data_IF_945306496648
#
_entry.id   IF_945306496648
#
_cell.length_a   1.000
_cell.length_b   1.000
_cell.length_c   1.000
_cell.angle_alpha   90.00
_cell.angle_beta   90.00
_cell.angle_gamma   90.00
#
_symmetry.space_group_name_H-M   'P 1'
#
loop_
_entity.id
_entity.type
_entity.pdbx_description
1 polymer ?
#
# COMPACT_ATOMS: atom_id res chain seq x y z
N UNK A 1 10.96 -16.61 -9.58
CA UNK A 1 9.78 -16.90 -10.01
C UNK A 1 9.09 -17.64 -9.03
N UNK A 2 9.02 -16.73 -7.93
CA UNK A 2 7.77 -17.18 -6.69
C UNK A 2 7.19 -16.31 -5.77
N UNK A 3 7.01 -15.50 -6.68
CA UNK A 3 6.76 -14.13 -5.63
C UNK A 3 4.97 -13.92 -6.19
N UNK A 4 4.42 -14.84 -6.60
CA UNK A 4 2.90 -14.54 -7.23
C UNK A 4 2.19 -15.55 -5.94
N UNK A 5 2.58 -16.80 -6.11
CA UNK A 5 2.08 -17.98 -5.70
C UNK A 5 1.40 -17.80 -4.08
N UNK A 6 2.60 -16.90 -3.52
CA UNK A 6 2.32 -16.46 -1.96
C UNK A 6 1.15 -15.14 -1.51
N UNK A 7 0.86 -14.44 -2.38
CA UNK A 7 0.09 -13.20 -2.41
C UNK A 7 -1.37 -13.20 -2.14
N UNK A 8 -2.08 -14.33 -2.85
CA UNK A 8 -3.38 -14.76 -2.85
C UNK A 8 -3.34 -15.69 -2.24
N UNK A 9 -2.72 -16.16 -1.10
CA UNK A 9 -2.93 -16.71 0.70
C UNK A 9 -2.96 -16.23 1.67
N UNK A 10 -2.64 -14.82 0.99
CA UNK A 10 -2.07 -13.81 2.53
C UNK A 10 -3.35 -12.96 2.89
N UNK A 11 -3.71 -12.07 1.79
CA UNK A 11 -4.74 -11.03 1.61
C UNK A 11 -6.48 -11.69 1.65
N UNK A 12 -6.55 -11.02 2.66
CA UNK A 12 -8.82 -11.24 2.41
C UNK A 12 -9.21 -12.23 2.66
N UNK A 13 -8.47 -13.07 3.41
CA UNK A 13 -8.62 -14.69 3.68
C UNK A 13 -8.95 -14.85 5.45
N UNK A 14 -10.28 -15.46 5.25
CA UNK A 14 -10.97 -15.29 6.80
C UNK A 14 -11.50 -16.76 6.62
N UNK A 15 -11.60 -16.87 8.01
CA UNK A 15 -12.40 -18.60 8.84
C UNK A 15 -11.24 -19.65 8.09
N UNK A 16 -9.79 -19.64 8.41
CA UNK A 16 -9.07 -20.24 7.98
C UNK A 16 -9.00 -21.01 6.71
N UNK A 17 -9.14 -20.05 5.62
CA UNK A 17 -9.26 -20.62 4.31
C UNK A 17 -10.78 -20.53 3.58
N UNK A 18 -11.34 -20.81 4.34
CA UNK A 18 -12.80 -20.97 3.59
C UNK A 18 -13.75 -20.02 3.28
N UNK A 19 -12.98 -18.48 3.59
CA UNK A 19 -13.74 -17.66 2.86
C UNK A 19 -12.72 -16.24 2.42
N UNK A 20 -13.33 -15.62 1.39
CA UNK A 20 -12.26 -14.57 1.21
C UNK A 20 -13.47 -13.43 1.34
N UNK A 21 -13.03 -12.15 1.80
CA UNK A 21 -13.43 -10.74 1.93
C UNK A 21 -12.78 -9.88 2.16
N UNK A 22 -13.42 -8.85 0.91
CA UNK A 22 -12.44 -8.09 0.06
C UNK A 22 -12.40 -6.65 1.22
N UNK A 23 -13.32 -6.39 1.89
CA UNK A 23 -12.43 -5.28 2.95
C UNK A 23 -11.71 -6.15 4.12
N UNK A 24 -11.25 -6.89 3.98
CA UNK A 24 -10.29 -7.21 4.42
C UNK A 24 -9.06 -7.25 4.09
N UNK A 25 -8.87 -7.90 2.57
CA UNK A 25 -8.31 -7.73 1.38
C UNK A 25 -7.76 -6.34 1.42
N UNK A 26 -8.42 -4.92 2.01
CA UNK A 26 -8.19 -4.09 1.59
C UNK A 26 -7.05 -3.69 3.05
N UNK A 27 -7.67 -3.92 4.33
CA UNK A 27 -7.03 -4.05 5.86
C UNK A 27 -5.58 -4.84 5.63
N UNK A 28 -5.66 -6.01 4.94
CA UNK A 28 -4.41 -6.61 4.71
C UNK A 28 -3.33 -6.11 3.83
N UNK A 29 -3.87 -5.37 2.95
CA UNK A 29 -3.16 -4.56 1.52
C UNK A 29 -2.27 -3.25 2.80
N UNK A 30 -3.05 -2.54 3.64
CA UNK A 30 -2.40 -1.87 4.61
C UNK A 30 -1.33 -2.39 5.35
N UNK A 31 -2.03 -3.35 5.79
CA UNK A 31 -0.97 -3.70 6.89
C UNK A 31 0.29 -4.10 6.22
N UNK A 32 0.34 -4.76 5.33
CA UNK A 32 1.33 -5.19 4.77
C UNK A 32 2.79 -3.93 4.04
N UNK A 33 1.87 -3.26 3.67
CA UNK A 33 2.70 -1.53 3.03
C UNK A 33 3.04 -1.26 4.22
N UNK A 34 2.96 -1.09 5.46
CA UNK A 34 3.11 -0.62 6.49
C UNK A 34 4.48 -1.27 7.15
N UNK A 35 4.23 -2.69 6.46
CA UNK A 35 5.09 -4.01 7.45
C UNK A 35 6.37 -3.35 6.39
N UNK A 36 6.36 -3.26 5.22
CA UNK A 36 7.25 -2.84 4.17
C UNK A 36 7.93 -1.88 4.48
N UNK A 37 7.05 -0.54 4.93
CA UNK A 37 7.50 1.06 5.12
C UNK A 37 8.47 0.52 6.64
N UNK A 38 8.17 -0.30 6.99
CA UNK A 38 8.73 -0.52 9.13
C UNK A 38 10.04 -1.43 8.59
N UNK A 39 9.75 -2.21 7.54
CA UNK A 39 11.44 -3.19 7.06
C UNK A 39 12.44 -2.64 6.58
N UNK A 40 12.48 -1.31 5.81
CA UNK A 40 13.29 -0.16 5.06
C UNK A 40 13.76 0.08 5.76
N UNK A 41 13.16 0.54 7.77
CA UNK A 41 14.30 0.64 8.75
C UNK A 41 15.04 2.44 8.40
N UNK A 42 15.71 2.65 9.24
CA UNK A 42 16.53 4.05 9.22
C UNK A 42 17.46 4.42 8.27
N UNK A 43 17.71 5.21 7.34
CA UNK A 43 18.37 5.76 6.51
C UNK A 43 19.59 6.71 7.91
N UNK A 44 20.90 6.06 7.62
CA UNK A 44 21.65 6.63 8.65
C UNK A 44 22.78 7.80 7.93
N UNK A 45 22.29 9.10 7.89
CA UNK A 45 23.48 9.72 6.88
C UNK A 45 23.67 11.19 7.45
N UNK A 46 24.20 12.08 7.07
CA UNK A 46 24.36 13.24 7.73
C UNK A 46 22.71 14.05 7.68
N UNK A 47 22.23 14.08 6.83
CA UNK A 47 20.71 14.32 6.34
C UNK A 47 19.95 14.16 7.17
N UNK A 48 19.77 13.00 7.63
CA UNK A 48 18.84 12.19 8.62
C UNK A 48 19.10 11.92 10.15
N UNK A 49 20.36 12.62 10.45
CA UNK A 49 20.56 12.90 11.86
C UNK A 49 20.30 14.23 12.09
N UNK A 50 20.36 14.99 11.48
CA UNK A 50 19.90 16.96 11.08
C UNK A 50 20.10 17.01 12.59
N UNK A 51 21.66 16.82 12.55
CA UNK A 51 22.57 17.63 13.76
C UNK A 51 22.50 19.15 13.75
N UNK A 52 22.41 19.74 12.66
CA UNK A 52 22.43 21.39 12.73
C UNK A 52 21.55 21.97 13.20
N UNK A 53 20.23 20.96 12.55
CA UNK A 53 19.20 21.52 13.02
C UNK A 53 18.49 21.26 14.30
N UNK A 54 19.45 20.35 14.95
CA UNK A 54 19.13 20.24 16.51
C UNK A 54 19.80 21.56 17.03
N UNK A 55 20.91 21.83 16.74
CA UNK A 55 21.61 23.06 17.30
C UNK A 55 21.24 24.26 17.17
N UNK A 56 20.18 24.15 15.93
CA UNK A 56 19.89 25.77 15.61
C UNK A 56 18.41 25.47 15.96
N UNK A 57 17.81 24.79 16.54
CA UNK A 57 16.31 24.78 17.41
C UNK A 57 16.22 25.11 18.43
N UNK A 58 17.51 24.22 19.25
CA UNK A 58 17.54 24.59 20.74
C UNK A 58 16.97 23.89 21.53
N UNK A 59 16.59 24.14 22.83
CA UNK A 59 15.84 23.61 23.58
C UNK A 59 13.87 23.99 23.42
N UNK A 60 13.75 24.85 23.13
CA UNK A 60 12.54 25.97 23.62
C UNK A 60 11.84 25.83 21.59
N UNK A 61 12.39 25.70 20.92
CA UNK A 61 11.96 26.06 19.36
C UNK A 61 11.46 24.31 18.81
N UNK A 62 10.56 24.78 17.67
CA UNK A 62 10.15 23.81 17.16
C UNK A 62 10.92 22.94 15.66
N UNK A 63 10.82 21.51 15.31
CA UNK A 63 10.94 21.21 13.90
C UNK A 63 10.55 21.61 12.38
N UNK A 64 9.40 22.50 12.46
CA UNK A 64 7.96 22.71 11.37
C UNK A 64 8.93 23.75 10.71
N UNK A 65 9.83 23.39 9.69
CA UNK A 65 10.08 24.20 8.62
C UNK A 65 10.11 23.40 7.54
N UNK A 66 10.17 24.43 6.28
CA UNK A 66 10.23 23.80 4.82
C UNK A 66 10.83 22.54 4.53
N UNK A 67 12.64 22.81 5.13
CA UNK A 67 13.54 21.78 4.53
C UNK A 67 13.35 20.60 5.51
N UNK A 68 12.94 20.61 6.64
CA UNK A 68 12.68 19.61 7.70
C UNK A 68 11.02 18.96 7.39
N UNK A 69 10.25 19.71 7.07
CA UNK A 69 8.93 18.97 5.94
C UNK A 69 9.12 17.72 5.06
N UNK A 70 10.00 18.69 3.85
CA UNK A 70 10.40 17.40 2.99
C UNK A 70 11.10 16.01 2.88
N UNK A 71 12.14 16.06 4.64
CA UNK A 71 12.37 14.99 4.76
C UNK A 71 11.30 14.29 5.74
N UNK A 72 10.50 14.70 6.89
CA UNK A 72 9.69 14.49 7.25
C UNK A 72 8.37 13.30 6.15
N UNK A 73 8.21 14.15 5.49
CA UNK A 73 7.51 13.74 4.30
C UNK A 73 7.67 12.34 3.54
N UNK A 74 9.35 12.45 3.34
CA UNK A 74 9.70 11.01 3.01
C UNK A 74 10.01 10.05 3.38
N UNK A 75 10.14 9.88 5.07
CA UNK A 75 9.55 9.07 5.83
C UNK A 75 8.41 8.61 6.58
N UNK A 76 7.26 9.84 5.89
CA UNK A 76 6.10 9.36 6.59
C UNK A 76 4.95 8.77 5.58
N UNK A 77 4.70 7.60 6.00
CA UNK A 77 3.82 6.44 5.80
C UNK A 77 2.57 6.75 6.16
N UNK A 78 1.75 7.03 4.97
CA UNK A 78 0.35 7.61 4.94
C UNK A 78 -0.43 6.42 5.73
N UNK A 79 -1.25 6.43 6.73
CA UNK A 79 -2.18 5.54 7.06
C UNK A 79 -3.15 5.68 6.54
N UNK A 80 -3.77 4.66 5.33
CA UNK A 80 -4.70 4.74 4.43
C UNK A 80 -6.04 5.65 5.06
N UNK A 81 -6.26 4.78 6.04
CA UNK A 81 -7.67 4.70 6.69
C UNK A 81 -7.78 6.50 7.85
N UNK A 82 -9.08 7.08 7.58
CA UNK A 82 -9.15 8.46 8.50
C UNK A 82 -8.87 8.13 10.00
N UNK A 83 -7.91 8.79 10.49
CA UNK A 83 -7.85 9.32 12.17
C UNK A 83 -7.98 10.16 12.78
N UNK A 84 -9.63 9.76 12.67
CA UNK A 84 -10.76 11.24 13.41
C UNK A 84 -10.96 10.79 14.75
N UNK A 85 -11.27 11.98 15.57
CA UNK A 85 -11.62 11.54 16.95
C UNK A 85 -13.21 10.93 16.91
N UNK A 86 -13.91 10.79 16.12
CA UNK A 86 -14.89 10.17 15.86
C UNK A 86 -15.02 8.68 15.53
N UNK A 87 -16.28 7.66 16.25
CA UNK A 87 -16.29 6.52 15.57
C UNK A 87 -16.36 6.12 14.24
N UNK A 88 -15.12 5.36 14.05
CA UNK A 88 -14.49 5.29 12.35
C UNK A 88 -15.05 3.84 12.20
N UNK A 89 -15.83 3.95 11.18
CA UNK A 89 -16.49 2.84 10.38
C UNK A 89 -15.46 2.47 9.24
N UNK A 90 -14.55 1.61 9.90
CA UNK A 90 -13.80 1.10 8.98
C UNK A 90 -13.92 -0.36 7.64
N UNK A 91 -15.51 -0.75 7.42
CA UNK A 91 -15.77 -0.98 6.76
C UNK A 91 -16.74 -0.09 5.34
N UNK A 92 -16.93 0.86 6.08
CA UNK A 92 -17.56 1.74 5.04
C UNK A 92 -16.21 2.76 4.17
N UNK A 93 -15.44 2.57 4.94
CA UNK A 93 -14.07 3.41 4.46
C UNK A 93 -13.26 2.35 3.46
N UNK A 94 -13.34 0.97 3.55
CA UNK A 94 -13.01 -0.16 2.70
C UNK A 94 -13.60 -0.45 2.05
N UNK A 95 -15.10 -0.52 1.36
CA UNK A 95 -16.32 -0.53 0.40
C UNK A 95 -16.14 0.57 -0.10
N UNK A 96 -15.92 1.76 0.28
CA UNK A 96 -15.41 3.18 -0.91
C UNK A 96 -14.41 2.80 -1.39
N UNK A 97 -12.83 1.85 -0.81
CA UNK A 97 -11.67 1.92 -2.03
C UNK A 97 -12.16 1.25 -2.41
N UNK A 98 -12.87 0.23 -2.29
CA UNK A 98 -13.36 -0.84 -3.12
C UNK A 98 -13.78 -0.87 -4.41
N UNK A 99 -14.96 0.47 -3.96
CA UNK A 99 -16.24 0.56 -4.96
C UNK A 99 -14.99 1.62 -6.14
N UNK A 100 -13.96 2.52 -5.67
CA UNK A 100 -13.12 3.27 -6.31
C UNK A 100 -12.41 2.77 -7.21
N UNK A 101 -11.81 1.50 -6.93
CA UNK A 101 -10.92 0.56 -7.24
C UNK A 101 -11.35 -0.38 -8.84
N UNK A 102 -12.62 -1.19 -8.42
CA UNK A 102 -13.53 -1.63 -9.45
C UNK A 102 -13.79 -0.95 -10.35
N UNK A 103 -14.20 0.50 -10.75
CA UNK A 103 -14.86 1.30 -10.90
C UNK A 103 -13.66 1.93 -12.20
N UNK A 104 -12.76 2.42 -11.55
CA UNK A 104 -11.42 3.10 -12.10
C UNK A 104 -10.66 1.34 -12.99
N UNK A 105 -10.67 0.16 -12.69
CA UNK A 105 -10.01 -0.72 -12.97
C UNK A 105 -10.13 -0.74 -14.75
N UNK A 106 -8.98 -1.27 -15.52
CA UNK A 106 -8.85 -1.17 -16.72
C UNK A 106 -7.66 -2.31 -17.03
N UNK A 107 -8.00 -3.54 -17.06
CA UNK A 107 -7.10 -4.22 -17.62
C UNK A 107 -5.66 -4.22 -18.22
N UNK A 108 -4.88 -5.15 -17.75
CA UNK A 108 -4.08 -4.56 -18.61
C UNK A 108 -3.59 -5.51 -19.85
N UNK A 109 -3.41 -4.88 -21.12
CA UNK A 109 -3.02 -5.10 -22.48
C UNK A 109 -2.28 -6.38 -22.12
N UNK A 110 -2.35 -7.53 -22.50
CA UNK A 110 -1.71 -8.46 -23.43
C UNK A 110 -0.46 -8.28 -24.48
N UNK A 111 0.72 -8.18 -24.29
CA UNK A 111 1.70 -8.35 -25.54
C UNK A 111 0.91 -9.81 -26.55
N UNK A 112 1.62 -9.27 -27.78
CA UNK A 112 1.09 -10.62 -28.65
C UNK A 112 1.68 -11.76 -28.47
N UNK A 113 2.91 -11.88 -27.79
CA UNK A 113 3.56 -13.03 -27.89
C UNK A 113 2.80 -13.96 -26.62
N UNK A 114 2.57 -13.02 -25.65
CA UNK A 114 1.20 -13.42 -24.59
C UNK A 114 0.41 -14.21 -25.14
N UNK A 115 -0.39 -12.88 -26.06
CA UNK A 115 -2.12 -13.11 -26.86
C UNK A 115 -1.70 -14.70 -27.26
N UNK A 116 -0.63 -14.73 -28.31
CA UNK A 116 -0.67 -16.17 -29.25
C UNK A 116 0.01 -17.61 -28.45
N UNK A 117 0.29 -17.06 -27.31
CA UNK A 117 0.74 -18.28 -26.20
C UNK A 117 -0.80 -18.86 -25.51
N UNK A 118 -1.85 -17.81 -25.30
CA UNK A 118 -2.89 -18.09 -24.89
C UNK A 118 -3.96 -19.10 -25.52
N UNK A 119 -3.77 -17.76 -27.02
CA UNK A 119 -4.36 -18.83 -28.14
C UNK A 119 -4.63 -20.14 -28.25
N UNK A 120 -3.65 -20.92 -27.81
CA UNK A 120 -3.00 -22.29 -28.08
C UNK A 120 -3.91 -23.23 -27.16
N UNK A 121 -4.47 -22.48 -25.89
CA UNK A 121 -4.90 -23.05 -24.74
C UNK A 121 -6.34 -23.05 -23.92
N UNK A 122 -7.16 -21.68 -24.38
CA UNK A 122 -8.30 -21.39 -24.37
C UNK A 122 -9.31 -21.27 -25.72
N UNK A 123 -10.59 -21.35 -25.37
CA UNK A 123 -11.12 -21.68 -26.72
C UNK A 123 -11.14 -20.03 -26.73
N UNK A 124 -11.17 -19.67 -28.21
CA UNK A 124 -11.33 -18.35 -28.92
C UNK A 124 -12.43 -17.87 -28.36
N UNK A 125 -13.62 -18.21 -27.19
CA UNK A 125 -14.80 -17.60 -26.79
C UNK A 125 -13.99 -16.62 -25.47
N UNK A 126 -12.96 -17.13 -24.79
CA UNK A 126 -12.73 -16.88 -23.61
C UNK A 126 -11.12 -16.10 -23.90
N UNK A 127 -11.05 -15.78 -24.79
CA UNK A 127 -9.97 -14.84 -25.80
C UNK A 127 -10.38 -13.42 -26.45
N UNK A 128 -10.32 -12.44 -24.85
CA UNK A 128 -10.85 -10.70 -25.21
C UNK A 128 -9.49 -10.12 -25.74
#
# INVERSE_FOLDING_TARGET
MRIFETEIAAFGIEDSLNTINYNKYILDEALHSTIRHYLGGFEVNAVTLMLDAIKKAGCTDNYINMSNLRLIRKHYYPYPFKNTDREQDILEETSAIIDERLENYVAPSLTHAQQKRIEGYLPKAFID
#
